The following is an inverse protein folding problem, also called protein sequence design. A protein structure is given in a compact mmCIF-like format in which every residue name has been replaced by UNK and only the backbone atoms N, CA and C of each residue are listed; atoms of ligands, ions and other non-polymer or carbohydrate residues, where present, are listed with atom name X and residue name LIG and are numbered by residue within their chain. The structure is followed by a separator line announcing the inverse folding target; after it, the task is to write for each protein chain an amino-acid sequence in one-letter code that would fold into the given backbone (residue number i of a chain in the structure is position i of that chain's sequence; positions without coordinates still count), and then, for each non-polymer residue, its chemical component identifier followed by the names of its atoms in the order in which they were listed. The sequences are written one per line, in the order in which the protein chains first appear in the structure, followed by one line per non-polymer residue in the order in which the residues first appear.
data_IF_367552487802
#
_entry.id   IF_367552487802
#
_cell.length_a   1.000
_cell.length_b   1.000
_cell.length_c   1.000
_cell.angle_alpha   90.00
_cell.angle_beta   90.00
_cell.angle_gamma   90.00
#
_symmetry.space_group_name_H-M   'P 1'
#
loop_
_entity.id
_entity.type
_entity.pdbx_description
1 polymer ?
#
# COMPACT_ATOMS: atom_id res chain seq x y z
N UNK A 1 4.25 -19.84 -8.94
CA UNK A 1 3.81 -18.36 -8.89
C UNK A 1 3.42 -17.46 -7.73
N UNK A 2 4.11 -16.76 -7.80
CA UNK A 2 4.25 -15.55 -6.41
C UNK A 2 3.18 -14.70 -5.88
N UNK A 3 3.20 -14.65 -4.60
CA UNK A 3 2.21 -13.12 -4.13
C UNK A 3 2.19 -12.31 -4.27
N UNK A 4 3.02 -11.12 -5.35
CA UNK A 4 3.22 -10.17 -5.39
C UNK A 4 1.77 -8.85 -4.55
N UNK A 5 2.14 -8.15 -3.90
CA UNK A 5 1.40 -6.94 -3.18
C UNK A 5 0.67 -7.84 -1.96
N UNK A 6 0.81 -8.88 -1.07
CA UNK A 6 0.15 -9.94 -0.38
C UNK A 6 0.74 -9.28 0.88
N UNK A 7 0.45 -8.61 1.79
CA UNK A 7 0.82 -8.62 3.19
C UNK A 7 -0.09 -9.73 4.36
N UNK A 8 0.81 -10.03 5.33
CA UNK A 8 0.19 -10.58 6.74
C UNK A 8 0.55 -10.37 7.63
N UNK A 9 0.22 -10.33 8.64
CA UNK A 9 0.27 -9.99 10.13
C UNK A 9 1.37 -11.26 10.62
N UNK A 10 2.67 -10.90 11.62
CA UNK A 10 3.47 -11.98 12.06
C UNK A 10 2.77 -12.85 12.84
N UNK A 11 1.34 -12.29 13.26
CA UNK A 11 0.80 -13.66 14.11
C UNK A 11 -0.07 -14.69 13.24
N UNK A 12 0.34 -14.38 11.89
CA UNK A 12 -0.81 -15.05 11.08
C UNK A 12 -1.79 -14.72 10.72
N UNK A 13 -2.30 -14.04 11.50
CA UNK A 13 -3.67 -13.89 11.41
C UNK A 13 -4.69 -13.73 10.37
N UNK A 14 -4.44 -12.51 10.02
CA UNK A 14 -4.92 -12.18 8.54
C UNK A 14 -3.84 -11.76 7.31
N UNK A 15 -4.50 -11.88 5.96
CA UNK A 15 -4.17 -11.90 4.86
C UNK A 15 -4.58 -10.37 4.18
N UNK A 16 -4.23 -9.70 4.07
CA UNK A 16 -4.11 -8.13 2.92
C UNK A 16 -3.56 -8.89 1.56
N UNK A 17 -4.20 -8.49 0.91
CA UNK A 17 -4.11 -8.26 -0.89
C UNK A 17 -4.37 -6.92 -0.98
N UNK A 18 -2.95 -6.33 -1.04
CA UNK A 18 -3.00 -4.98 -1.36
C UNK A 18 -2.97 -4.61 -2.81
N UNK A 19 -4.04 -3.12 -2.77
CA UNK A 19 -4.48 -2.92 -4.20
C UNK A 19 -3.97 -0.90 -3.97
N UNK A 20 -2.84 -0.39 -4.81
CA UNK A 20 -2.53 0.26 -4.74
C UNK A 20 -3.75 1.57 -4.93
N UNK A 21 -3.17 2.70 -3.89
CA UNK A 21 -4.23 3.88 -3.44
C UNK A 21 -5.80 3.73 -3.01
N UNK A 22 -6.25 2.23 -2.59
CA UNK A 22 -7.37 1.32 -2.15
C UNK A 22 -6.83 1.52 -0.02
N UNK A 23 -6.29 2.61 0.33
CA UNK A 23 -6.03 3.11 1.70
C UNK A 23 -5.19 2.18 2.28
N UNK A 24 -4.16 1.50 1.36
CA UNK A 24 -3.28 0.46 1.94
C UNK A 24 -2.18 0.44 2.92
N UNK A 25 -2.05 1.96 2.93
CA UNK A 25 -0.83 2.80 4.05
C UNK A 25 -1.63 2.16 5.39
N UNK A 26 -3.23 3.36 5.60
CA UNK A 26 -3.81 2.73 7.06
C UNK A 26 -4.65 1.48 7.10
N UNK A 27 -4.14 0.53 6.18
CA UNK A 27 -4.85 -1.17 6.62
C UNK A 27 -3.73 -1.78 7.16
N UNK A 28 -1.95 -1.58 6.73
CA UNK A 28 -0.99 -1.67 6.86
C UNK A 28 -0.82 -1.44 8.19
N UNK A 29 -0.45 -0.25 8.58
CA UNK A 29 -0.52 0.70 10.14
C UNK A 29 -1.47 0.27 10.97
N UNK A 30 -2.73 -0.31 10.80
CA UNK A 30 -3.71 -1.42 11.72
C UNK A 30 -3.25 -2.63 11.64
N UNK A 31 -2.95 -3.26 10.85
CA UNK A 31 -2.21 -4.65 10.42
C UNK A 31 -1.16 -5.01 11.75
N UNK A 32 -0.08 -3.97 11.50
CA UNK A 32 1.07 -3.69 12.62
C UNK A 32 0.51 -3.63 13.99
N UNK A 33 -0.36 -2.67 14.05
CA UNK A 33 -1.09 -2.11 15.34
C UNK A 33 -1.73 -3.45 15.96
N UNK A 34 -1.93 -4.03 15.20
CA UNK A 34 -2.86 -5.69 15.45
C UNK A 34 -2.11 -6.57 16.50
N UNK A 35 -1.09 -6.35 15.92
CA UNK A 35 0.08 -7.58 16.66
C UNK A 35 1.22 -6.84 17.56
N UNK A 36 0.92 -5.41 17.54
CA UNK A 36 2.55 -5.05 18.32
C UNK A 36 1.66 -3.86 19.27
N UNK A 37 0.33 -3.64 19.17
CA UNK A 37 -0.01 -2.78 20.20
C UNK A 37 0.27 -1.32 19.78
N UNK A 38 1.09 -1.07 18.94
CA UNK A 38 1.64 0.23 18.54
C UNK A 38 1.63 0.21 16.59
N UNK A 39 1.66 1.69 16.31
CA UNK A 39 1.83 2.26 15.17
C UNK A 39 3.23 1.87 14.73
N UNK A 40 3.31 1.63 13.85
CA UNK A 40 4.57 1.60 12.75
C UNK A 40 4.78 3.11 12.45
N UNK A 41 6.30 3.62 13.42
CA UNK A 41 7.13 4.75 13.47
C UNK A 41 7.72 4.97 11.95
N UNK A 42 6.83 5.44 11.04
CA UNK A 42 7.14 5.89 9.58
C UNK A 42 5.96 5.66 8.90
N UNK A 43 6.35 5.27 7.05
CA UNK A 43 6.01 5.17 6.20
C UNK A 43 5.79 3.70 6.33
N UNK A 44 4.68 2.57 7.22
CA UNK A 44 4.23 1.18 6.93
C UNK A 44 5.09 0.46 5.08
N UNK A 45 4.91 1.10 4.27
CA UNK A 45 5.66 0.54 2.99
C UNK A 45 6.73 0.37 3.38
N UNK A 46 7.90 1.07 4.11
CA UNK A 46 9.01 0.96 4.25
C UNK A 46 9.35 -0.32 5.00
N UNK A 47 8.49 -0.55 6.10
CA UNK A 47 8.87 -1.55 6.77
C UNK A 47 9.28 -2.80 6.20
N UNK A 48 10.54 -3.64 6.91
CA UNK A 48 11.27 -4.83 6.62
C UNK A 48 11.28 -5.59 7.48
N UNK A 49 10.55 -5.39 8.77
CA UNK A 49 10.39 -6.48 9.74
C UNK A 49 9.29 -5.97 10.37
N UNK A 50 8.60 -7.26 11.77
CA UNK A 50 7.64 -6.69 12.37
C UNK A 50 6.20 -6.69 11.35
N UNK A 51 6.29 -7.08 9.80
CA UNK A 51 5.16 -8.01 9.57
C UNK A 51 5.38 -8.13 8.06
N UNK A 52 4.93 -9.72 7.80
CA UNK A 52 4.86 -10.52 6.70
C UNK A 52 4.68 -9.74 5.40
N UNK A 53 5.51 -9.53 4.09
CA UNK A 53 5.42 -8.70 2.95
C UNK A 53 5.90 -9.83 1.91
N UNK A 54 5.41 -10.24 0.99
CA UNK A 54 5.89 -10.61 0.31
C UNK A 54 7.28 -10.01 -0.76
N UNK A 55 7.73 -8.91 -1.09
CA UNK A 55 8.48 -8.06 -1.14
C UNK A 55 9.70 -8.77 0.01
N UNK A 56 9.66 -9.09 0.70
CA UNK A 56 10.84 -9.54 1.59
C UNK A 56 10.81 -11.32 2.13
N UNK A 57 12.38 -11.26 1.47
CA UNK A 57 12.68 -13.04 0.99
C UNK A 57 12.03 -13.78 2.43
N UNK A 58 12.45 -13.56 3.43
CA UNK A 58 12.39 -14.34 4.71
C UNK A 58 10.65 -14.49 4.87
N UNK A 59 9.91 -13.54 4.56
CA UNK A 59 8.83 -13.66 4.43
C UNK A 59 8.01 -14.80 3.77
N UNK A 60 8.54 -15.10 2.53
CA UNK A 60 7.69 -15.46 1.44
C UNK A 60 6.90 -16.93 1.53
N UNK A 61 8.00 -17.74 2.86
CA UNK A 61 7.43 -19.71 2.93
C UNK A 61 6.58 -19.24 4.08
N UNK A 62 6.53 -18.53 5.18
CA UNK A 62 5.25 -18.04 5.42
C UNK A 62 4.08 -18.05 4.97
N UNK A 63 4.26 -16.71 4.42
CA UNK A 63 2.45 -16.06 3.43
C UNK A 63 2.38 -17.41 2.30
N UNK A 64 3.34 -18.29 1.78
CA UNK A 64 3.44 -19.03 0.56
C UNK A 64 2.35 -19.99 1.64
N UNK A 65 3.04 -20.92 2.71
CA UNK A 65 2.78 -22.10 3.67
C UNK A 65 0.99 -21.68 3.99
N UNK A 66 0.65 -20.12 4.40
CA UNK A 66 -0.57 -19.54 5.28
C UNK A 66 -1.35 -19.62 3.71
N UNK A 67 -1.27 -19.25 2.70
CA UNK A 67 -2.45 -18.79 2.00
C UNK A 67 -2.74 -19.66 1.00
N UNK A 68 -1.27 -20.99 0.95
CA UNK A 68 -2.21 -22.10 -0.19
C UNK A 68 -2.58 -23.01 1.03
N UNK A 69 -2.55 -22.86 2.16
CA UNK A 69 -3.28 -23.77 3.12
C UNK A 69 -4.46 -22.86 3.54
N UNK A 70 -5.20 -22.17 3.28
CA UNK A 70 -6.47 -21.49 3.78
C UNK A 70 -6.38 -21.15 4.98
N UNK A 71 -5.20 -20.51 5.99
CA UNK A 71 -5.42 -20.43 7.48
C UNK A 71 -5.87 -19.72 7.74
N UNK A 72 -5.87 -18.62 7.16
CA UNK A 72 -6.15 -16.94 7.38
C UNK A 72 -7.10 -16.64 6.58
N UNK A 73 -7.82 -15.47 7.26
CA UNK A 73 -9.09 -14.80 6.59
C UNK A 73 -8.11 -13.70 5.71
N UNK A 74 -8.21 -13.93 4.30
CA UNK A 74 -7.64 -13.04 3.39
C UNK A 74 -8.95 -12.32 2.67
N UNK A 75 -8.63 -10.99 2.78
CA UNK A 75 -9.27 -9.86 2.32
C UNK A 75 -8.45 -8.51 1.53
N UNK A 76 -9.17 -8.12 0.82
CA UNK A 76 -8.81 -6.89 0.28
C UNK A 76 -9.89 -5.87 0.36
N UNK A 77 -9.34 -4.41 -0.11
CA UNK A 77 -10.35 -2.95 0.17
C UNK A 77 -9.98 -2.54 -1.61
N UNK A 78 -11.05 -2.13 -2.44
CA UNK A 78 -11.31 -1.12 -3.24
C UNK A 78 -11.24 0.32 -3.34
N UNK A 79 -11.50 0.92 -4.30
CA UNK A 79 -11.88 2.19 -4.29
C UNK A 79 -12.59 2.47 -5.83
N UNK A 80 -13.69 3.33 -5.72
CA UNK A 80 -13.74 4.06 -7.31
C UNK A 80 -12.88 4.18 -8.02
N UNK A 81 -13.00 3.36 -9.26
CA UNK A 81 -11.86 3.38 -10.43
C UNK A 81 -11.29 4.84 -10.47
N UNK A 82 -12.25 5.62 -10.64
CA UNK A 82 -11.74 7.31 -11.62
C UNK A 82 -10.97 7.70 -10.29
N UNK A 83 -11.61 7.96 -8.93
CA UNK A 83 -10.88 8.44 -7.67
C UNK A 83 -9.47 7.32 -7.36
N UNK A 84 -9.49 6.56 -7.62
CA UNK A 84 -8.54 5.88 -7.80
C UNK A 84 -7.10 5.80 -8.65
N UNK A 85 -7.83 6.18 -10.08
CA UNK A 85 -6.49 6.76 -11.17
C UNK A 85 -6.36 7.97 -10.92
N UNK A 86 -7.06 8.92 -10.46
CA UNK A 86 -6.34 10.57 -9.72
C UNK A 86 -5.58 10.17 -9.40
N UNK A 87 -5.80 9.51 -7.74
CA UNK A 87 -5.10 9.50 -7.02
C UNK A 87 -3.72 9.23 -7.13
N UNK A 88 -3.42 7.89 -7.88
CA UNK A 88 -2.51 6.91 -8.39
C UNK A 88 -2.02 8.70 -9.21
N UNK A 89 -2.34 9.24 -10.43
CA UNK A 89 -1.72 9.97 -10.82
C UNK A 89 -1.26 11.29 -9.82
N UNK A 90 -1.54 11.82 -9.45
CA UNK A 90 -1.45 12.74 -8.50
C UNK A 90 -0.11 12.36 -7.47
N UNK A 91 -0.29 11.52 -6.50
CA UNK A 91 0.98 10.35 -6.03
C UNK A 91 2.35 10.35 -6.81
N UNK A 92 1.87 9.60 -8.11
CA UNK A 92 3.58 8.98 -8.82
C UNK A 92 3.84 10.45 -10.15
N UNK A 93 2.93 11.27 -10.52
CA UNK A 93 3.62 12.42 -11.63
C UNK A 93 2.93 13.76 -11.12
N UNK A 94 2.09 13.94 -10.42
CA UNK A 94 1.87 15.15 -9.80
C UNK A 94 3.04 15.47 -8.85
N UNK A 95 2.89 14.73 -7.86
CA UNK A 95 3.93 15.23 -6.50
C UNK A 95 5.18 15.16 -6.87
N UNK A 96 5.86 15.72 -5.64
CA UNK A 96 7.29 15.54 -5.01
C UNK A 96 7.95 14.01 -5.05
N UNK A 97 8.62 13.81 -6.08
CA UNK A 97 9.43 12.81 -5.46
C UNK A 97 9.91 12.35 -4.48
N UNK A 98 10.09 11.31 -4.25
CA UNK A 98 11.79 10.70 -2.89
C UNK A 98 12.51 11.78 -3.35
N UNK A 99 13.31 12.28 -4.62
CA UNK A 99 14.25 12.84 -4.89
C UNK A 99 14.37 14.63 -4.34
N UNK A 100 12.91 14.99 -4.02
CA UNK A 100 12.67 16.34 -3.90
C UNK A 100 11.97 17.06 -5.84
N UNK A 101 12.24 16.71 -6.26
CA UNK A 101 12.17 16.75 -7.48
C UNK A 101 10.40 16.73 -7.83
N UNK A 102 9.83 17.48 -8.73
CA UNK A 102 8.51 17.43 -9.01
C UNK A 102 8.65 16.87 -10.63
N UNK A 103 7.72 15.76 -10.77
CA UNK A 103 7.71 15.06 -12.57
C UNK A 103 7.03 16.50 -13.18
N UNK A 104 7.65 16.44 -14.65
CA UNK A 104 7.19 17.89 -15.84
C UNK A 104 6.24 18.83 -14.79
N UNK A 105 7.34 19.11 -13.20
CA UNK A 105 7.18 20.81 -13.22
C UNK A 105 5.88 21.32 -12.90
N UNK A 106 5.41 22.65 -13.82
CA UNK A 106 4.18 23.25 -13.94
C UNK A 106 2.80 22.23 -14.22
N UNK A 107 2.83 21.08 -14.80
CA UNK A 107 2.28 19.93 -15.12
C UNK A 107 0.41 20.28 -14.00
N UNK A 108 1.04 20.26 -12.84
CA UNK A 108 -0.23 20.20 -11.82
C UNK A 108 -0.85 21.37 -11.41
N UNK A 109 -0.64 22.61 -11.72
CA UNK A 109 -1.02 23.68 -11.44
C UNK A 109 -2.45 23.85 -13.27
N UNK A 110 -1.78 23.26 -14.48
CA UNK A 110 -2.23 23.39 -15.63
C UNK A 110 -3.34 22.67 -15.82
N UNK A 111 -3.33 21.42 -14.91
CA UNK A 111 -4.55 20.34 -14.73
C UNK A 111 -5.44 20.39 -13.57
N UNK A 112 -5.06 21.26 -13.34
CA UNK A 112 -6.12 21.92 -12.09
C UNK A 112 -7.14 23.03 -13.02
N UNK A 113 -6.59 23.95 -13.60
CA UNK A 113 -6.98 24.68 -14.77
C UNK A 113 -7.75 24.75 -15.31
N UNK A 114 -6.90 23.81 -16.30
CA UNK A 114 -7.90 22.97 -17.47
C UNK A 114 -8.86 22.34 -17.16
N UNK A 115 -8.87 21.10 -16.27
CA UNK A 115 -9.87 19.96 -16.24
C UNK A 115 -10.70 20.10 -15.14
N UNK A 116 -10.42 21.22 -14.04
CA UNK A 116 -11.34 21.37 -13.28
C UNK A 116 -11.18 20.60 -11.97
N UNK A 117 -10.24 20.01 -12.01
CA UNK A 117 -9.53 18.60 -10.62
C UNK A 117 -9.14 19.41 -9.63
N UNK A 118 -9.63 18.95 -8.87
CA UNK A 118 -9.41 19.27 -7.06
C UNK A 118 -8.19 18.51 -6.60
N UNK A 119 -7.30 18.64 -6.47
CA UNK A 119 -6.06 17.88 -5.49
C UNK A 119 -6.51 18.65 -4.30
N UNK A 120 -5.97 17.62 -3.45
CA UNK A 120 -5.94 17.99 -1.79
C UNK A 120 -4.95 18.72 -1.35
#
# INVERSE_FOLDING_TARGET
MGFPGVWMTESESVVYRVVPKCACSTIGQIMYYSDHGEFFDGDIHDATSKIHKWGIESSQAAIEKNVLGHKSYAFTCVRNPYGRILSSFFDKICGIQRNGKRYRGKLVPLLIQKYGIEVG
#
